data_IF_619280287185
#
_entry.id   IF_619280287185
#
_cell.length_a   1.000
_cell.length_b   1.000
_cell.length_c   1.000
_cell.angle_alpha   90.00
_cell.angle_beta   90.00
_cell.angle_gamma   90.00
#
_symmetry.space_group_name_H-M   'P 1'
#
loop_
_entity.id
_entity.type
_entity.pdbx_description
1 polymer ?
#
# COMPACT_ATOMS: atom_id res chain seq x y z
N UNK A 1 2.08 5.71 -24.99
CA UNK A 1 0.77 5.43 -23.80
C UNK A 1 1.94 5.58 -22.82
N UNK A 2 3.11 5.62 -22.39
CA UNK A 2 3.54 5.21 -21.60
C UNK A 2 3.58 7.16 -21.03
N UNK A 3 3.95 7.73 -21.86
CA UNK A 3 4.14 9.45 -22.21
C UNK A 3 2.89 10.08 -21.54
N UNK A 4 1.89 9.76 -21.78
CA UNK A 4 0.29 9.99 -21.35
C UNK A 4 0.65 9.13 -20.24
N UNK A 5 0.63 8.36 -19.22
CA UNK A 5 1.47 8.29 -18.13
C UNK A 5 2.30 8.86 -17.33
N UNK A 6 3.20 9.38 -17.67
CA UNK A 6 4.68 10.22 -17.17
C UNK A 6 5.50 8.80 -17.17
N UNK A 7 5.87 8.13 -17.85
CA UNK A 7 6.25 6.86 -17.20
C UNK A 7 7.15 6.82 -18.49
N UNK A 8 8.34 6.22 -18.33
CA UNK A 8 9.77 6.23 -19.45
C UNK A 8 9.45 4.57 -20.37
N UNK A 9 8.65 4.12 -20.07
CA UNK A 9 8.57 3.01 -20.57
C UNK A 9 7.07 2.05 -20.61
N UNK A 10 6.79 1.13 -21.75
CA UNK A 10 5.47 0.75 -21.62
C UNK A 10 5.04 -0.46 -20.68
N UNK A 11 6.46 -1.15 -20.14
CA UNK A 11 6.44 -2.13 -19.20
C UNK A 11 6.21 -1.62 -17.84
N UNK A 12 6.91 -0.51 -17.52
CA UNK A 12 6.34 0.65 -16.13
C UNK A 12 4.59 1.05 -16.07
N UNK A 13 4.30 0.80 -17.28
CA UNK A 13 2.79 1.27 -17.56
C UNK A 13 2.07 0.19 -16.97
N UNK A 14 2.36 -1.25 -17.61
CA UNK A 14 1.90 -2.03 -17.11
C UNK A 14 2.10 -2.67 -15.68
N UNK A 15 2.94 -2.55 -15.47
CA UNK A 15 3.55 -2.66 -14.13
C UNK A 15 2.90 -2.46 -12.93
N UNK A 16 2.62 -0.58 -12.91
CA UNK A 16 1.80 0.78 -12.04
C UNK A 16 0.18 -0.24 -12.62
N UNK A 17 -0.30 -0.65 -13.51
CA UNK A 17 -1.66 -0.93 -13.58
C UNK A 17 -1.85 -2.62 -12.62
N UNK A 18 -0.94 -3.20 -12.53
CA UNK A 18 -0.83 -4.05 -11.43
C UNK A 18 -0.69 -3.69 -9.87
N UNK A 19 -0.06 -2.73 -9.92
CA UNK A 19 -0.37 -2.33 -8.20
C UNK A 19 -1.54 -1.29 -8.36
N UNK A 20 -2.11 -1.01 -9.07
CA UNK A 20 -3.32 -0.50 -8.50
C UNK A 20 -4.34 -1.72 -8.66
N UNK A 21 -4.66 -2.51 -9.53
CA UNK A 21 -5.01 -3.87 -9.74
C UNK A 21 -5.26 -4.35 -8.05
N UNK A 22 -3.83 -4.61 -7.38
CA UNK A 22 -3.56 -5.15 -6.16
C UNK A 22 -4.29 -4.28 -4.86
N UNK A 23 -4.23 -2.97 -5.26
CA UNK A 23 -4.58 -2.19 -4.04
C UNK A 23 -6.27 -1.73 -4.12
N UNK A 24 -6.72 -2.16 -4.99
CA UNK A 24 -8.44 -2.36 -5.48
C UNK A 24 -8.39 -3.92 -4.55
N UNK A 25 -8.04 -4.48 -4.72
CA UNK A 25 -8.30 -5.91 -4.39
C UNK A 25 -8.26 -5.95 -2.64
N UNK A 26 -7.12 -5.01 -2.13
CA UNK A 26 -6.97 -5.25 -0.60
C UNK A 26 -7.81 -4.34 -0.34
N UNK A 27 -8.78 -2.83 -0.71
CA UNK A 27 -9.46 -2.22 -0.38
C UNK A 27 -10.73 -2.52 0.41
N UNK A 28 -11.23 -4.08 -0.32
CA UNK A 28 -12.15 -4.60 -0.13
C UNK A 28 -12.22 -5.33 1.56
N UNK A 29 -10.85 -5.38 2.03
CA UNK A 29 -10.35 -6.14 3.27
C UNK A 29 -11.21 -5.38 4.56
N UNK A 30 -12.16 -6.26 4.95
CA UNK A 30 -12.23 -5.33 6.61
C UNK A 30 -11.87 -6.35 7.41
N UNK A 31 -11.19 -5.85 8.28
CA UNK A 31 -11.31 -6.77 10.09
C UNK A 31 -12.04 -5.85 10.49
N UNK A 32 -12.33 -6.39 11.62
CA UNK A 32 -13.42 -5.84 13.07
C UNK A 32 -12.18 -4.91 13.82
N UNK A 33 -12.27 -4.18 14.05
CA UNK A 33 -11.43 -2.96 15.17
C UNK A 33 -10.05 -2.71 14.64
N UNK A 34 -9.44 -2.86 12.99
CA UNK A 34 -8.15 -3.06 12.30
C UNK A 34 -8.60 -2.23 10.81
N UNK A 35 -8.01 -1.13 10.99
CA UNK A 35 -8.05 0.02 9.44
C UNK A 35 -6.70 -0.57 9.10
N UNK A 36 -6.31 -0.45 7.62
CA UNK A 36 -5.32 -0.81 6.64
C UNK A 36 -5.57 0.62 6.17
N UNK A 37 -4.17 1.17 6.64
CA UNK A 37 -3.63 2.52 6.32
C UNK A 37 -2.26 2.55 4.93
N UNK A 38 -3.36 3.18 3.62
CA UNK A 38 -2.13 2.80 2.41
C UNK A 38 -1.09 4.38 2.99
N UNK A 39 0.15 3.68 2.57
CA UNK A 39 1.21 4.86 2.44
C UNK A 39 2.52 4.79 1.39
N UNK A 40 3.51 5.54 2.27
CA UNK A 40 4.69 4.96 1.07
C UNK A 40 4.86 5.79 0.29
N UNK A 41 5.70 5.44 -0.69
CA UNK A 41 6.31 6.24 -2.23
C UNK A 41 5.00 5.92 -2.86
N UNK A 42 4.29 4.91 -3.36
CA UNK A 42 2.73 4.91 -3.64
C UNK A 42 1.72 5.29 -3.57
N UNK A 43 1.49 5.28 -2.07
CA UNK A 43 0.35 6.66 -2.02
C UNK A 43 1.10 7.85 -2.63
N UNK A 44 2.26 8.48 -2.28
CA UNK A 44 2.71 9.39 -2.78
C UNK A 44 2.53 10.09 -4.28
N UNK A 45 2.53 8.84 -5.03
CA UNK A 45 2.47 8.87 -6.48
C UNK A 45 0.91 8.77 -6.75
N UNK A 46 -0.01 7.86 -6.56
CA UNK A 46 -1.06 7.52 -6.76
C UNK A 46 -2.27 7.99 -5.83
N UNK A 47 -1.92 8.63 -4.72
CA UNK A 47 -3.37 8.83 -4.14
C UNK A 47 -2.93 10.69 -3.92
N UNK A 48 -1.80 10.81 -3.99
CA UNK A 48 -1.02 12.50 -3.71
C UNK A 48 -0.67 13.06 -5.39
N UNK A 49 -0.08 12.28 -6.22
CA UNK A 49 0.20 12.60 -7.19
C UNK A 49 1.72 13.47 -7.56
N UNK A 50 2.00 13.28 -6.41
CA UNK A 50 3.54 14.14 -6.00
C UNK A 50 4.82 13.43 -6.51
N UNK A 51 5.06 11.95 -7.00
CA UNK A 51 5.87 11.58 -7.92
C UNK A 51 5.60 11.93 -9.20
N UNK A 52 7.02 11.72 -9.74
CA UNK A 52 6.69 11.64 -11.45
C UNK A 52 7.58 10.47 -11.95
N UNK A 53 7.66 9.30 -10.82
CA UNK A 53 7.90 8.00 -11.35
C UNK A 53 6.84 7.10 -10.77
N UNK A 54 7.08 5.78 -10.88
CA UNK A 54 6.58 4.68 -10.54
C UNK A 54 7.45 4.39 -9.29
N UNK A 55 5.81 3.42 -8.44
CA UNK A 55 6.53 3.04 -7.16
C UNK A 55 5.98 1.67 -7.19
N UNK A 56 6.59 0.30 -7.07
CA UNK A 56 6.67 -0.65 -7.07
C UNK A 56 5.22 -1.49 -6.36
N UNK A 57 6.28 -0.91 -4.55
CA UNK A 57 5.80 -1.51 -3.54
C UNK A 57 4.36 -1.19 -2.62
N UNK A 58 3.94 -2.00 -2.74
CA UNK A 58 2.24 -0.76 -1.69
C UNK A 58 2.88 -1.14 -0.01
N UNK A 59 3.15 -0.34 0.74
CA UNK A 59 3.22 -0.04 2.10
C UNK A 59 1.98 0.02 2.64
N UNK A 60 1.69 -0.54 3.48
CA UNK A 60 0.14 -0.75 4.10
C UNK A 60 0.70 -0.98 5.68
N UNK A 61 -0.01 -0.02 6.43
CA UNK A 61 -0.04 0.03 8.18
C UNK A 61 -1.01 -0.46 8.61
N UNK A 62 -1.15 -1.05 9.62
CA UNK A 62 -2.54 -1.52 10.29
C UNK A 62 -2.69 -0.69 11.55
N UNK A 63 -3.55 -0.34 11.43
CA UNK A 63 -4.01 0.41 12.60
C UNK A 63 -5.26 -0.23 13.50
N UNK A 64 -4.92 -0.09 14.67
CA UNK A 64 -6.09 -0.67 15.77
C UNK A 64 -7.00 0.57 16.32
N UNK A 65 -8.00 0.43 16.21
CA UNK A 65 -9.03 1.46 17.30
C UNK A 65 -8.62 1.58 18.50
N UNK A 66 -8.19 0.54 19.31
CA UNK A 66 -8.00 0.58 20.52
C UNK A 66 -5.99 0.47 20.73
N UNK A 67 -5.98 1.58 21.40
CA UNK A 67 -4.44 1.80 21.65
C UNK A 67 -3.75 0.48 22.75
N UNK A 68 -3.53 -0.27 21.90
CA UNK A 68 -2.51 -1.50 21.98
C UNK A 68 -1.25 -1.47 22.62
N UNK A 69 -1.04 -1.69 23.88
CA UNK A 69 0.57 -1.53 24.24
C UNK A 69 1.68 -1.86 23.64
N UNK A 70 2.93 -1.56 22.89
CA UNK A 70 3.83 -2.01 21.63
C UNK A 70 4.60 -3.57 22.05
N UNK A 71 4.39 -3.44 23.66
CA UNK A 71 4.81 -5.28 24.29
C UNK A 71 3.59 -6.11 23.69
N UNK A 72 2.30 -5.64 23.40
CA UNK A 72 1.69 -6.78 22.86
C UNK A 72 1.38 -6.67 21.49
N UNK A 73 1.42 -5.35 20.95
CA UNK A 73 1.60 -5.79 19.22
C UNK A 73 3.34 -6.26 18.98
N UNK A 74 4.37 -5.97 19.68
CA UNK A 74 5.47 -7.14 19.35
C UNK A 74 5.29 -8.52 19.47
N UNK A 75 4.44 -9.18 20.00
CA UNK A 75 4.55 -10.33 20.29
C UNK A 75 2.94 -10.81 19.01
N UNK A 76 2.26 -10.53 19.04
CA UNK A 76 1.04 -10.32 17.59
C UNK A 76 1.90 -10.89 16.71
N UNK A 77 3.18 -9.77 16.10
CA UNK A 77 3.90 -9.84 15.08
C UNK A 77 4.86 -10.63 15.14
N UNK A 78 4.82 -11.32 16.40
CA UNK A 78 6.19 -12.50 16.73
C UNK A 78 5.01 -13.70 15.67
N UNK A 79 3.53 -13.92 16.26
CA UNK A 79 2.73 -15.12 15.92
C UNK A 79 2.59 -15.06 14.64
N UNK A 80 2.45 -14.36 14.12
CA UNK A 80 2.13 -13.86 12.33
C UNK A 80 3.26 -14.06 11.72
N UNK A 81 4.25 -14.01 12.21
CA UNK A 81 5.75 -14.49 11.33
C UNK A 81 6.21 -15.76 11.26
N UNK A 82 6.13 -16.04 12.52
CA UNK A 82 6.13 -17.92 12.36
C UNK A 82 5.45 -18.97 11.45
#
# INVERSE_FOLDING_TARGET
>A
MQEYFGLPSAALVEKDWFVVQALAAIHDVEVDGLTLAFGGGTALGRAYRLLERMSEDIDLRIIGEKSTSRSVLKRFRSEVND
#
